data_IF_340994707383
#
_entry.id   IF_340994707383
#
_cell.length_a   1.000
_cell.length_b   1.000
_cell.length_c   1.000
_cell.angle_alpha   90.00
_cell.angle_beta   90.00
_cell.angle_gamma   90.00
#
_symmetry.space_group_name_H-M   'P 1'
#
loop_
_entity.id
_entity.type
_entity.pdbx_description
1 polymer ?
#
# COMPACT_ATOMS: atom_id res chain seq x y z
N UNK A 1 23.99 1.47 -7.90
CA UNK A 1 24.90 2.11 -9.57
C UNK A 1 24.14 3.49 -8.97
N UNK A 2 25.01 4.66 -9.24
CA UNK A 2 24.53 5.73 -9.74
C UNK A 2 24.82 5.76 -11.41
N UNK A 3 22.73 6.65 -11.68
CA UNK A 3 22.88 6.01 -13.15
C UNK A 3 23.71 6.68 -14.25
N UNK A 4 24.34 7.82 -13.52
CA UNK A 4 25.32 8.79 -14.96
C UNK A 4 26.56 8.58 -14.51
N UNK A 5 27.41 8.17 -13.45
CA UNK A 5 28.77 7.81 -13.49
C UNK A 5 29.01 6.63 -13.43
N UNK A 6 28.13 5.59 -12.88
CA UNK A 6 27.97 3.72 -12.85
C UNK A 6 28.52 3.38 -11.31
N UNK A 7 29.34 4.71 -10.40
CA UNK A 7 29.59 4.68 -9.62
C UNK A 7 28.63 3.69 -8.50
N UNK A 8 29.13 2.72 -7.81
CA UNK A 8 28.34 2.34 -7.05
C UNK A 8 28.71 2.45 -5.38
N UNK A 9 28.33 3.12 -4.46
CA UNK A 9 28.14 3.10 -2.81
C UNK A 9 27.01 2.14 -1.91
N UNK A 10 28.37 1.77 -1.30
CA UNK A 10 27.68 0.91 -0.21
C UNK A 10 27.28 1.27 0.59
N UNK A 11 25.68 1.22 1.56
CA UNK A 11 25.53 1.72 2.45
C UNK A 11 24.90 1.01 3.44
N UNK A 12 25.45 1.14 4.30
CA UNK A 12 25.48 0.25 5.81
C UNK A 12 23.66 0.08 6.15
N UNK A 13 22.96 -0.81 6.64
CA UNK A 13 21.87 -0.68 7.17
C UNK A 13 21.59 -2.24 7.34
N UNK A 14 20.26 -2.26 8.12
CA UNK A 14 19.43 -3.19 9.12
C UNK A 14 18.64 -3.26 8.39
N UNK A 15 17.65 -4.63 7.81
CA UNK A 15 16.67 -5.14 7.28
C UNK A 15 15.73 -5.09 8.63
N UNK A 16 14.84 -3.73 8.63
CA UNK A 16 13.61 -3.94 9.01
C UNK A 16 12.39 -4.02 9.16
N UNK A 17 12.46 -4.58 7.93
CA UNK A 17 10.98 -4.90 7.35
C UNK A 17 11.17 -6.24 6.04
N UNK A 18 11.13 -7.80 6.23
CA UNK A 18 10.65 -8.16 4.49
C UNK A 18 9.40 -8.35 4.39
N UNK A 19 9.04 -8.70 3.40
CA UNK A 19 7.93 -9.39 2.83
C UNK A 19 8.26 -10.90 2.22
N UNK A 20 7.02 -11.99 2.32
CA UNK A 20 7.69 -13.06 1.83
C UNK A 20 6.53 -13.23 0.82
N UNK A 21 6.76 -13.70 -0.36
CA UNK A 21 6.42 -14.35 -1.63
C UNK A 21 5.64 -15.81 -1.41
N UNK A 22 4.41 -16.19 -1.82
CA UNK A 22 3.86 -17.69 -1.73
C UNK A 22 4.81 -18.94 -1.35
N UNK A 23 6.38 -18.48 -1.80
CA UNK A 23 7.00 -19.73 -2.20
C UNK A 23 8.44 -19.46 -0.37
N UNK A 24 7.64 -18.12 -0.07
CA UNK A 24 8.62 -18.00 1.27
C UNK A 24 10.10 -17.63 0.85
N UNK A 25 9.99 -16.86 0.01
CA UNK A 25 10.80 -16.24 -0.84
C UNK A 25 11.21 -14.51 -0.49
N UNK A 26 12.17 -13.25 0.25
CA UNK A 26 11.92 -12.15 0.18
C UNK A 26 11.80 -11.50 -1.25
N UNK A 27 10.65 -10.62 -1.02
CA UNK A 27 10.14 -9.49 -2.43
C UNK A 27 10.24 -8.38 -1.88
N UNK A 28 10.40 -7.97 -1.03
CA UNK A 28 10.24 -6.91 -0.26
C UNK A 28 11.02 -6.71 0.91
N UNK A 29 12.02 -5.76 1.06
CA UNK A 29 12.78 -5.55 2.17
C UNK A 29 12.95 -3.73 2.19
N UNK A 30 12.24 -3.67 3.63
CA UNK A 30 12.77 -2.12 3.78
C UNK A 30 13.95 -2.46 4.61
N UNK A 31 14.83 -1.65 4.50
CA UNK A 31 16.30 -1.49 4.87
C UNK A 31 16.30 -0.20 5.96
N UNK A 32 16.63 0.10 7.05
CA UNK A 32 16.92 1.00 7.79
C UNK A 32 18.76 1.55 7.66
N UNK A 33 18.86 2.55 7.30
CA UNK A 33 20.37 2.78 6.93
C UNK A 33 20.78 3.37 8.11
N UNK A 34 21.97 3.01 8.43
CA UNK A 34 23.13 3.40 9.40
C UNK A 34 24.04 4.20 9.35
N UNK A 35 23.57 5.41 8.83
CA UNK A 35 24.78 6.55 8.70
C UNK A 35 24.94 7.08 9.74
N UNK A 36 26.50 7.48 10.14
CA UNK A 36 26.88 8.30 11.20
C UNK A 36 26.03 9.71 10.54
N UNK A 37 26.07 10.79 11.59
CA UNK A 37 25.20 11.93 11.75
C UNK A 37 26.54 12.96 10.96
N UNK A 38 27.40 12.74 10.85
CA UNK A 38 28.58 12.97 9.99
C UNK A 38 28.37 12.57 8.31
N UNK A 39 28.28 11.56 7.95
CA UNK A 39 28.02 11.21 6.53
C UNK A 39 26.50 11.39 6.35
N UNK A 40 25.32 11.83 7.03
CA UNK A 40 24.13 11.74 6.44
C UNK A 40 23.68 12.60 5.75
N UNK A 41 24.16 13.93 5.75
CA UNK A 41 24.13 14.88 4.69
C UNK A 41 24.77 14.88 3.19
N UNK A 42 25.76 13.70 3.34
CA UNK A 42 26.30 13.66 1.94
C UNK A 42 25.42 12.56 1.36
N UNK A 43 25.06 11.20 2.63
CA UNK A 43 24.12 10.31 1.67
C UNK A 43 23.02 10.73 1.56
N UNK A 44 22.06 11.42 1.91
CA UNK A 44 20.97 11.99 1.96
C UNK A 44 21.17 13.03 0.53
N UNK A 45 22.44 13.56 -0.18
CA UNK A 45 22.64 14.59 -0.77
C UNK A 45 22.89 13.29 -2.63
N UNK A 46 23.86 12.69 -1.88
CA UNK A 46 23.75 11.25 -2.78
C UNK A 46 22.36 10.45 -3.28
N UNK A 47 21.27 10.46 -2.32
CA UNK A 47 20.45 9.55 -2.64
C UNK A 47 19.30 10.65 -3.61
N UNK A 48 19.49 11.97 -3.09
CA UNK A 48 18.91 13.23 -3.88
C UNK A 48 19.30 12.76 -5.55
N UNK A 49 20.60 13.08 -5.54
CA UNK A 49 21.32 13.03 -6.69
C UNK A 49 20.99 11.92 -7.52
N UNK A 50 20.89 10.39 -7.29
CA UNK A 50 20.19 9.07 -7.80
C UNK A 50 18.60 9.25 -8.00
N UNK A 51 18.42 9.82 -7.09
CA UNK A 51 16.18 10.34 -7.49
C UNK A 51 16.44 11.21 -8.22
N UNK A 52 17.11 12.18 -8.59
CA UNK A 52 16.86 12.88 -9.39
C UNK A 52 17.50 13.11 -10.76
N UNK A 53 18.15 11.42 -10.70
CA UNK A 53 19.08 11.27 -11.71
C UNK A 53 18.12 9.81 -12.51
N UNK A 54 17.62 9.77 -11.99
CA UNK A 54 16.61 8.80 -12.24
C UNK A 54 15.04 9.14 -12.37
N UNK A 55 14.85 10.56 -11.97
CA UNK A 55 13.72 11.47 -12.38
C UNK A 55 14.37 12.15 -13.79
N UNK A 56 15.42 12.36 -13.83
CA UNK A 56 15.59 12.85 -15.25
C UNK A 56 15.87 11.73 -16.35
N UNK A 57 15.95 10.71 -16.27
CA UNK A 57 15.49 9.90 -17.22
C UNK A 57 14.58 9.33 -16.83
N UNK A 58 13.28 9.32 -16.20
CA UNK A 58 11.82 9.34 -16.62
C UNK A 58 11.16 10.91 -16.53
N UNK A 59 10.96 11.08 -17.77
CA UNK A 59 10.13 12.82 -17.91
C UNK A 59 8.48 12.12 -17.99
N UNK A 60 8.01 11.47 -16.77
CA UNK A 60 6.71 11.19 -16.65
C UNK A 60 6.49 10.50 -15.02
N UNK A 61 6.88 11.44 -13.91
CA UNK A 61 6.51 10.57 -13.00
C UNK A 61 5.71 12.23 -12.12
N UNK A 62 4.41 11.78 -12.15
CA UNK A 62 3.61 13.07 -11.11
C UNK A 62 3.92 13.11 -9.90
N UNK A 63 4.01 14.13 -9.60
CA UNK A 63 3.99 13.96 -8.06
C UNK A 63 2.99 15.20 -7.59
N UNK A 64 2.96 15.24 -6.26
CA UNK A 64 2.09 16.34 -5.64
C UNK A 64 1.51 16.06 -4.10
N UNK A 65 0.58 16.70 -3.34
CA UNK A 65 0.12 17.12 -2.43
C UNK A 65 -1.45 16.38 -2.38
N UNK A 66 -1.48 14.63 -1.58
CA UNK A 66 -3.05 14.10 -1.50
C UNK A 66 -3.80 15.39 -0.86
N UNK A 67 -3.53 16.57 -0.20
CA UNK A 67 -4.78 17.43 0.52
C UNK A 67 -5.31 18.28 -0.62
N UNK A 68 -4.56 18.18 -2.11
CA UNK A 68 -5.14 18.80 -3.27
C UNK A 68 -6.50 18.21 -3.90
N UNK A 69 -6.58 17.30 -3.67
CA UNK A 69 -7.53 16.41 -4.52
C UNK A 69 -8.38 15.50 -3.68
N UNK A 70 -7.43 14.44 -3.01
CA UNK A 70 -7.83 13.37 -2.29
C UNK A 70 -7.28 12.09 -2.97
N UNK A 71 -7.15 10.63 -2.51
CA UNK A 71 -6.78 9.78 -3.15
C UNK A 71 -7.58 9.24 -4.39
N UNK A 72 -8.94 9.51 -4.11
CA UNK A 72 -10.03 8.67 -4.97
C UNK A 72 -10.13 9.39 -6.50
N UNK A 73 -9.98 10.90 -5.77
CA UNK A 73 -9.88 11.72 -7.12
C UNK A 73 -8.76 11.43 -8.13
N UNK A 74 -7.40 11.71 -8.11
CA UNK A 74 -6.31 11.58 -8.21
C UNK A 74 -5.84 9.41 -8.70
N UNK A 75 -6.20 8.80 -8.07
CA UNK A 75 -6.57 7.42 -9.02
C UNK A 75 -7.91 7.46 -10.21
N UNK A 76 -8.95 8.21 -9.79
CA UNK A 76 -9.90 8.36 -11.10
C UNK A 76 -8.92 8.99 -11.95
N UNK A 77 -8.79 10.09 -11.87
CA UNK A 77 -7.80 11.40 -12.61
C UNK A 77 -7.33 10.48 -13.65
N UNK A 78 -6.18 10.01 -13.22
CA UNK A 78 -5.12 9.44 -13.74
C UNK A 78 -5.06 8.21 -14.34
N UNK A 79 -6.36 7.21 -13.65
CA UNK A 79 -6.37 6.02 -14.46
C UNK A 79 -7.40 6.20 -15.53
N UNK A 80 -7.93 7.28 -15.70
CA UNK A 80 -9.00 7.43 -17.16
C UNK A 80 -7.73 8.03 -17.83
N UNK A 81 -6.86 9.03 -17.49
CA UNK A 81 -5.50 9.54 -18.51
C UNK A 81 -4.57 8.65 -19.07
N UNK A 82 -4.25 7.89 -17.95
CA UNK A 82 -2.82 7.22 -18.47
C UNK A 82 -3.44 5.88 -17.65
N UNK A 83 -3.73 5.06 -18.80
CA UNK A 83 -4.29 3.49 -18.02
C UNK A 83 -3.27 2.64 -17.61
N UNK A 84 -2.00 2.60 -17.37
CA UNK A 84 -1.18 1.84 -16.71
C UNK A 84 -0.10 2.58 -15.89
N UNK A 85 -0.18 2.27 -14.72
CA UNK A 85 0.89 2.98 -13.68
C UNK A 85 0.76 2.38 -12.20
N UNK A 86 1.66 3.50 -11.56
CA UNK A 86 1.89 2.68 -10.28
C UNK A 86 1.46 4.35 -9.42
N UNK A 87 0.84 3.98 -8.21
CA UNK A 87 0.79 5.36 -7.80
C UNK A 87 1.72 4.50 -6.46
N UNK A 88 2.25 5.52 -5.95
CA UNK A 88 3.02 5.56 -4.19
C UNK A 88 3.06 6.66 -3.44
N UNK A 89 1.79 6.00 -2.48
CA UNK A 89 1.14 7.40 -1.99
C UNK A 89 2.11 7.32 -0.11
N UNK A 90 2.35 8.56 0.35
CA UNK A 90 3.05 8.62 1.76
C UNK A 90 2.34 9.43 2.46
N UNK A 91 2.35 9.21 3.68
CA UNK A 91 1.48 9.55 4.80
C UNK A 91 2.31 9.26 6.26
N UNK A 92 2.98 10.28 7.16
CA UNK A 92 3.47 9.91 8.63
C UNK A 92 4.12 8.62 8.77
N UNK A 93 5.12 8.34 7.00
CA UNK A 93 6.51 7.09 7.57
C UNK A 93 5.26 5.94 7.03
N UNK A 94 3.92 5.78 6.72
CA UNK A 94 3.62 5.26 6.09
C UNK A 94 3.35 5.18 4.64
N UNK A 95 3.55 3.98 3.56
CA UNK A 95 3.90 3.78 2.31
C UNK A 95 2.62 3.20 1.51
N UNK A 96 1.88 3.65 0.57
CA UNK A 96 1.28 2.75 0.44
C UNK A 96 1.08 2.64 -1.47
N UNK A 97 0.85 1.59 -1.86
CA UNK A 97 0.99 1.61 -3.30
C UNK A 97 -0.20 0.99 -4.02
N UNK A 98 -0.42 1.63 -5.31
CA UNK A 98 -1.56 1.15 -5.96
C UNK A 98 -0.83 0.67 -7.57
N UNK A 99 -1.14 0.08 -8.02
CA UNK A 99 -0.70 -0.50 -9.63
C UNK A 99 -2.03 -0.52 -9.75
N UNK A 100 -1.92 0.17 -11.46
CA UNK A 100 -3.32 0.59 -12.57
C UNK A 100 -2.21 -0.49 -13.40
N UNK A 101 -3.18 -1.19 -14.19
CA UNK A 101 -3.24 -1.62 -15.32
C UNK A 101 -4.32 -2.02 -16.53
N UNK A 102 -4.59 -1.20 -17.46
CA UNK A 102 -5.52 -1.10 -18.72
C UNK A 102 -6.83 -0.40 -17.53
N UNK A 103 -6.74 0.18 -16.78
CA UNK A 103 -7.97 0.86 -15.92
C UNK A 103 -8.11 -0.24 -15.27
N UNK A 104 -7.53 -0.88 -14.63
CA UNK A 104 -7.63 -2.40 -13.79
C UNK A 104 -7.00 -1.84 -12.62
N UNK A 105 -7.28 -2.05 -11.04
CA UNK A 105 -6.44 -1.97 -10.38
C UNK A 105 -6.32 -3.51 -10.07
N UNK A 106 -4.76 -3.41 -10.20
CA UNK A 106 -4.34 -4.69 -9.75
C UNK A 106 -3.41 -5.08 -8.84
N UNK A 107 -3.16 -4.17 -8.07
CA UNK A 107 -2.27 -4.13 -6.64
C UNK A 107 -2.75 -3.07 -5.70
N UNK A 108 -2.85 -3.25 -4.77
CA UNK A 108 -3.31 -2.52 -3.64
C UNK A 108 -2.83 -3.01 -2.17
N UNK A 109 -1.97 -1.79 -1.52
CA UNK A 109 -1.29 -2.59 -0.50
C UNK A 109 -0.64 -1.48 0.03
N UNK A 110 -1.12 -1.56 1.23
CA UNK A 110 -0.02 -0.41 2.65
C UNK A 110 0.00 -1.41 4.07
N UNK A 111 1.15 -1.55 4.48
CA UNK A 111 1.85 -2.11 5.26
C UNK A 111 1.32 -3.32 4.97
N UNK A 112 0.98 -4.75 6.18
CA UNK A 112 0.39 -5.82 5.94
C UNK A 112 -0.53 -6.04 5.39
N UNK A 113 -1.40 -4.54 4.85
CA UNK A 113 -2.86 -5.14 4.25
C UNK A 113 -2.68 -5.20 2.65
N UNK A 114 -3.41 -5.79 2.37
CA UNK A 114 -3.55 -5.51 0.83
C UNK A 114 -5.75 -6.09 0.10
N UNK A 115 -5.29 -5.91 -0.90
CA UNK A 115 -7.03 -5.29 -1.72
C UNK A 115 -7.57 -3.74 -1.14
N UNK A 116 -8.68 -4.30 -1.00
CA UNK A 116 -9.75 -3.34 -0.70
C UNK A 116 -9.61 -2.93 0.64
N UNK A 117 -9.33 -3.63 1.42
CA UNK A 117 -8.62 -3.18 2.84
C UNK A 117 -7.58 -2.10 3.03
N UNK A 118 -6.65 -2.53 2.04
CA UNK A 118 -5.62 -1.26 1.72
C UNK A 118 -6.06 -0.23 1.23
N UNK A 119 -6.66 0.10 0.05
CA UNK A 119 -7.28 0.76 -0.93
C UNK A 119 -8.36 1.52 0.55
N UNK A 120 -9.57 1.40 0.75
CA UNK A 120 -9.80 2.35 2.19
C UNK A 120 -9.04 2.72 3.29
N UNK A 121 -7.69 2.09 3.55
CA UNK A 121 -6.90 2.57 4.45
C UNK A 121 -6.47 4.40 4.05
N UNK A 122 -5.83 3.62 2.40
CA UNK A 122 -5.19 5.17 1.39
C UNK A 122 -6.13 6.17 1.25
N UNK A 123 -7.52 5.59 0.87
CA UNK A 123 -8.58 6.39 0.77
C UNK A 123 -9.06 7.76 1.95
N UNK A 124 -9.15 6.98 3.21
CA UNK A 124 -9.03 7.98 4.39
C UNK A 124 -7.95 9.05 4.82
N UNK A 125 -6.87 9.16 3.97
CA UNK A 125 -6.10 10.15 3.51
C UNK A 125 -6.24 11.29 3.33
N UNK A 126 -6.40 12.17 4.50
CA UNK A 126 -6.78 13.61 3.54
C UNK A 126 -5.38 14.53 3.65
N UNK A 127 -4.37 14.58 3.84
CA UNK A 127 -2.83 14.67 3.82
C UNK A 127 -1.76 13.41 3.28
N UNK A 128 -0.50 14.21 3.06
CA UNK A 128 0.54 13.47 2.39
C UNK A 128 0.51 13.75 0.71
N UNK A 129 1.91 13.02 0.86
CA UNK A 129 2.12 13.03 -0.87
C UNK A 129 2.04 11.96 -1.34
N UNK A 130 1.90 11.83 -3.32
CA UNK A 130 1.58 10.79 -3.83
C UNK A 130 2.72 11.11 -5.08
N UNK A 131 3.14 9.98 -5.14
CA UNK A 131 4.06 10.24 -6.97
C UNK A 131 2.76 8.99 -7.41
N UNK A 132 3.09 9.78 -9.23
CA UNK A 132 2.62 8.18 -10.29
C UNK A 132 3.56 8.34 -11.03
N UNK A 133 3.90 6.97 -11.03
CA UNK A 133 4.65 6.76 -12.50
C UNK A 133 3.91 5.84 -13.54
N UNK A 134 4.12 6.42 -14.74
CA UNK A 134 3.77 5.76 -16.01
C UNK A 134 4.03 4.54 -16.02
N UNK A 135 3.40 3.19 -16.73
CA UNK A 135 3.74 2.01 -16.83
C UNK A 135 3.59 1.59 -18.15
N UNK A 136 4.71 0.62 -18.64
CA UNK A 136 4.54 0.37 -19.89
C UNK A 136 4.06 -1.08 -20.13
N UNK A 137 4.44 -1.56 -19.09
CA UNK A 137 4.05 -3.48 -18.86
C UNK A 137 3.68 -3.81 -17.48
N UNK A 138 2.77 -4.83 -17.38
CA UNK A 138 2.08 -4.98 -16.22
C UNK A 138 3.11 -5.41 -15.06
N UNK A 139 3.18 -5.12 -14.14
CA UNK A 139 3.46 -5.66 -12.43
C UNK A 139 2.97 -6.88 -12.41
N UNK A 140 4.22 -7.99 -12.65
CA UNK A 140 3.67 -9.58 -12.42
C UNK A 140 3.91 -9.47 -10.61
N UNK A 141 2.55 -9.10 -10.66
CA UNK A 141 2.92 -9.53 -9.00
C UNK A 141 1.37 -10.39 -9.18
N UNK A 142 1.75 -12.26 -8.64
CA UNK A 142 1.32 -12.59 -8.05
C UNK A 142 -0.34 -12.97 -7.54
N UNK A 143 -0.48 -11.65 -6.76
CA UNK A 143 -1.26 -11.81 -6.56
C UNK A 143 -2.88 -11.47 -6.92
N UNK A 144 -4.06 -12.38 -7.01
CA UNK A 144 -5.17 -12.82 -7.75
C UNK A 144 -5.89 -11.89 -7.70
N UNK A 145 -6.25 -10.78 -6.92
CA UNK A 145 -6.55 -9.74 -6.73
C UNK A 145 -6.70 -8.15 -7.55
N UNK A 146 -7.53 -8.27 -8.65
CA UNK A 146 -8.07 -7.34 -9.74
C UNK A 146 -9.22 -7.00 -9.32
N UNK A 147 -9.64 -5.65 -10.07
CA UNK A 147 -10.82 -4.73 -10.06
C UNK A 147 -10.61 -3.59 -10.90
N UNK A 148 -11.87 -3.49 -11.51
CA UNK A 148 -12.12 -1.99 -12.59
C UNK A 148 -11.95 -1.25 -11.22
N UNK A 149 -11.16 0.31 -11.85
CA UNK A 149 -10.77 1.20 -11.10
C UNK A 149 -12.19 1.84 -9.93
N UNK A 150 -13.26 1.66 -11.22
CA UNK A 150 -14.64 2.65 -10.46
C UNK A 150 -15.19 1.84 -9.04
N UNK A 151 -15.16 0.38 -9.81
CA UNK A 151 -15.75 -0.36 -8.73
C UNK A 151 -14.72 -0.94 -7.59
N UNK A 152 -13.63 -0.79 -7.60
CA UNK A 152 -12.38 -0.60 -6.36
C UNK A 152 -13.00 0.49 -5.46
N UNK A 153 -13.41 1.58 -6.27
CA UNK A 153 -12.97 3.33 -5.23
C UNK A 153 -14.67 2.75 -5.04
N UNK A 154 -15.92 2.31 -5.50
CA UNK A 154 -16.95 2.29 -5.51
C UNK A 154 -17.33 1.70 -3.29
N UNK A 155 -16.60 0.09 -3.93
CA UNK A 155 -16.92 -0.74 -2.77
C UNK A 155 -15.82 -0.27 -1.97
N UNK A 156 -14.73 0.50 -1.84
CA UNK A 156 -14.11 1.05 -0.67
C UNK A 156 -14.85 2.38 -0.28
N UNK A 157 -15.55 3.51 -0.93
CA UNK A 157 -16.63 3.77 -0.45
C UNK A 157 -17.50 3.38 0.59
N UNK A 158 -18.17 2.42 0.20
CA UNK A 158 -19.14 1.93 0.80
C UNK A 158 -18.77 1.52 2.06
N UNK A 159 -17.28 0.95 2.85
CA UNK A 159 -16.70 0.63 3.80
C UNK A 159 -16.21 1.88 4.57
N UNK A 160 -16.11 3.07 3.83
CA UNK A 160 -15.47 4.21 4.74
C UNK A 160 -16.85 4.64 5.39
N UNK A 161 -18.58 4.43 4.49
CA UNK A 161 -19.77 5.04 4.98
C UNK A 161 -20.14 4.20 5.48
N UNK A 162 -19.85 2.66 5.95
CA UNK A 162 -20.11 2.24 6.64
C UNK A 162 -19.32 2.06 8.39
N UNK A 163 -18.17 2.23 8.18
CA UNK A 163 -17.68 2.93 9.24
C UNK A 163 -17.26 3.84 9.87
N UNK A 164 -18.39 4.95 9.22
CA UNK A 164 -18.24 5.80 9.55
C UNK A 164 -19.64 5.97 10.66
N UNK A 165 -20.77 5.24 9.75
CA UNK A 165 -22.11 4.87 10.58
C UNK A 165 -21.91 4.19 12.18
N UNK A 166 -20.78 3.35 11.84
CA UNK A 166 -20.49 2.24 13.06
C UNK A 166 -19.73 3.35 14.08
N UNK A 167 -19.19 3.92 13.50
CA UNK A 167 -18.52 5.05 14.68
C UNK A 167 -19.49 6.08 15.78
N UNK A 168 -20.59 6.05 14.91
CA UNK A 168 -21.51 7.06 15.70
C UNK A 168 -22.58 6.00 16.11
N UNK A 169 -22.46 5.03 16.23
CA UNK A 169 -23.13 4.06 17.04
C UNK A 169 -22.04 3.39 17.95
N UNK A 170 -22.20 4.79 18.70
CA UNK A 170 -21.19 4.11 20.15
C UNK A 170 -22.15 2.93 20.77
N UNK A 171 -21.16 1.65 21.06
CA UNK A 171 -21.49 0.77 21.69
C UNK A 171 -21.59 1.53 23.50
N UNK A 172 -22.52 1.79 24.11
CA UNK A 172 -22.74 2.00 25.17
C UNK A 172 -21.34 1.17 26.51
N UNK A 173 -20.68 2.51 26.99
CA UNK A 173 -19.68 2.01 27.86
C UNK A 173 -19.61 0.85 28.79
N UNK A 174 -20.29 0.74 29.16
CA UNK A 174 -20.98 -0.50 29.33
C UNK A 174 -21.14 -1.95 28.94
N UNK A 175 -21.39 -1.90 28.13
CA UNK A 175 -21.05 -2.88 26.56
C UNK A 175 -19.35 -3.40 26.39
N UNK A 176 -19.65 -4.99 27.36
CA UNK A 176 -18.46 -5.34 27.17
C UNK A 176 -18.93 -7.04 26.09
N UNK A 177 -17.80 -7.05 25.44
CA UNK A 177 -17.38 -8.20 25.07
C UNK A 177 -17.70 -9.67 25.77
N UNK A 178 -18.54 -10.31 25.88
CA UNK A 178 -19.17 -11.31 26.37
C UNK A 178 -19.00 -12.78 25.12
N UNK A 179 -18.18 -13.65 25.15
CA UNK A 179 -17.83 -14.48 24.30
C UNK A 179 -18.55 -15.74 25.86
N UNK A 180 -19.48 -16.16 24.95
CA UNK A 180 -19.83 -17.61 25.31
C UNK A 180 -19.33 -18.92 24.53
N UNK A 181 -18.48 -19.63 25.46
CA UNK A 181 -18.41 -20.44 25.52
C UNK A 181 -19.28 -21.67 25.31
N UNK A 182 -19.50 -22.11 24.12
CA UNK A 182 -20.47 -23.04 23.69
C UNK A 182 -19.90 -24.22 24.28
N UNK A 183 -20.51 -24.93 25.68
CA UNK A 183 -19.52 -26.28 25.92
C UNK A 183 -20.63 -27.16 25.09
N UNK A 184 -19.60 -27.63 24.07
CA UNK A 184 -20.32 -28.37 23.16
C UNK A 184 -20.12 -29.94 24.00
N UNK A 185 -20.41 -30.94 24.32
CA UNK A 185 -20.96 -32.59 24.86
C UNK A 185 -20.05 -32.61 23.68
N UNK A 186 -18.93 -33.53 23.55
CA UNK A 186 -18.06 -34.44 23.07
C UNK A 186 -19.15 -35.82 22.64
N UNK A 187 -19.98 -36.30 23.52
CA UNK A 187 -20.78 -37.44 23.46
C UNK A 187 -22.10 -37.13 22.67
N UNK A 188 -22.11 -35.68 22.02
CA UNK A 188 -23.55 -35.39 21.08
C UNK A 188 -23.30 -36.41 20.29
N UNK A 189 -24.03 -37.43 19.78
CA UNK A 189 -24.12 -38.16 18.55
C UNK A 189 -24.35 -37.24 17.65
N UNK A 190 -24.78 -35.77 17.61
CA UNK A 190 -25.55 -35.52 16.30
C UNK A 190 -24.42 -34.41 15.72
N UNK A 191 -22.91 -34.53 16.44
CA UNK A 191 -21.61 -33.53 15.70
C UNK A 191 -21.61 -34.57 14.65
N UNK A 192 -21.72 -34.74 13.83
CA UNK A 192 -21.54 -35.22 12.64
C UNK A 192 -20.11 -34.39 12.23
N UNK A 193 -19.31 -35.47 11.64
CA UNK A 193 -17.92 -35.35 10.88
C UNK A 193 -17.51 -34.35 9.89
N UNK A 194 -18.90 -33.58 9.13
CA UNK A 194 -18.97 -33.21 7.81
C UNK A 194 -18.50 -31.40 8.08
N UNK A 195 -17.36 -30.92 9.06
CA UNK A 195 -16.90 -29.75 8.65
C UNK A 195 -15.61 -29.58 9.32
N UNK A 196 -14.27 -30.03 8.46
CA UNK A 196 -13.47 -30.02 8.10
C UNK A 196 -12.92 -29.72 6.70
#
# INVERSE_FOLDING_TARGET
MHPTSGEDRTIPGVVVRHELDSNGKPWVIGVKFLVADEDAKETIAYLGRVKASEHARRLGGIAGSISTLGVSDLVTSFGLCIPSGRFTLMRDGQIGTIAIHQCVMCSVQIGGAFGIKALVRMLSWEDGNFEFHAMTEAASDDNEWSMPIEMALLEAARFLDEDRRDRDVRLPREAGLRVKYREIDLDDPTLSKDAL
#
